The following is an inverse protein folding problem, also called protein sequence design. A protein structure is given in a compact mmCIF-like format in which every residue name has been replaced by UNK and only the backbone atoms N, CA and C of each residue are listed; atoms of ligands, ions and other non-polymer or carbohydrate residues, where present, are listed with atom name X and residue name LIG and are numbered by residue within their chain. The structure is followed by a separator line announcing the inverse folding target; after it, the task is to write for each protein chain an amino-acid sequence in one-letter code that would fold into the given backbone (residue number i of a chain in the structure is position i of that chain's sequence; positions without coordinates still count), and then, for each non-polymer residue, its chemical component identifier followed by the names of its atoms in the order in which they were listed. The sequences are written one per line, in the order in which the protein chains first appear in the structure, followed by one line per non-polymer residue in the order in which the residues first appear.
data_IF_270949870192
#
_entry.id   IF_270949870192
#
_cell.length_a   1.000
_cell.length_b   1.000
_cell.length_c   1.000
_cell.angle_alpha   90.00
_cell.angle_beta   90.00
_cell.angle_gamma   90.00
#
_symmetry.space_group_name_H-M   'P 1'
#
loop_
_entity.id
_entity.type
_entity.pdbx_description
1 polymer ?
#
# COMPACT_ATOMS: atom_id res chain seq x y z
N UNK A 1 -0.78 9.81 -4.41
CA UNK A 1 -0.20 8.70 -5.52
C UNK A 1 1.26 9.14 -5.94
N UNK A 2 1.47 10.49 -6.17
CA UNK A 2 2.53 11.19 -6.80
C UNK A 2 3.65 10.62 -6.35
N UNK A 3 3.71 11.62 -4.97
CA UNK A 3 5.24 10.92 -3.88
C UNK A 3 5.19 9.77 -4.05
N UNK A 4 4.43 8.40 -3.53
CA UNK A 4 5.13 7.41 -3.43
C UNK A 4 5.87 7.12 -4.76
N UNK A 5 5.07 7.79 -6.36
CA UNK A 5 6.17 7.38 -7.41
C UNK A 5 7.45 7.69 -7.33
N UNK A 6 7.42 9.08 -6.95
CA UNK A 6 9.02 9.74 -6.99
C UNK A 6 9.77 9.07 -5.94
N UNK A 7 9.33 8.41 -4.87
CA UNK A 7 10.58 7.74 -3.69
C UNK A 7 10.55 6.16 -4.08
N UNK A 8 9.69 5.78 -4.95
CA UNK A 8 9.67 4.10 -5.23
C UNK A 8 9.01 4.03 -6.80
N UNK A 9 10.59 4.23 -7.57
CA UNK A 9 10.27 4.16 -8.97
C UNK A 9 9.70 3.00 -9.76
N UNK A 10 9.90 1.86 -8.92
CA UNK A 10 9.23 0.63 -9.62
C UNK A 10 7.81 0.28 -8.45
N UNK A 11 7.41 1.07 -8.19
CA UNK A 11 5.20 1.09 -7.44
C UNK A 11 4.63 0.97 -8.59
N UNK A 12 3.95 -0.82 -8.94
CA UNK A 12 3.07 -0.53 -9.40
C UNK A 12 2.03 -0.24 -8.69
N UNK A 13 0.34 1.01 -9.08
CA UNK A 13 -0.79 1.06 -8.09
C UNK A 13 -2.03 0.80 -9.03
N UNK A 14 -2.65 -0.39 -8.37
CA UNK A 14 -4.00 -0.67 -8.81
C UNK A 14 -4.90 -0.23 -7.75
N UNK A 15 -6.06 1.01 -8.55
CA UNK A 15 -7.49 0.52 -7.58
C UNK A 15 -8.29 -0.01 -8.32
N UNK A 16 -8.58 -0.85 -7.37
CA UNK A 16 -9.48 -1.67 -7.51
C UNK A 16 -11.01 -1.15 -6.67
N UNK A 17 -12.48 -1.41 -7.52
CA UNK A 17 -13.06 -1.37 -6.80
C UNK A 17 -13.56 -2.36 -5.76
N UNK A 18 -13.55 -2.57 -4.79
CA UNK A 18 -13.96 -3.70 -3.55
C UNK A 18 -15.60 -4.33 -4.15
N UNK A 19 -16.52 -3.44 -4.42
CA UNK A 19 -17.53 -3.96 -4.68
C UNK A 19 -18.33 -4.29 -6.02
N UNK A 20 -17.49 -3.93 -7.16
CA UNK A 20 -17.63 -4.36 -8.39
C UNK A 20 -16.80 -5.93 -8.36
N UNK A 21 -16.00 -6.65 -7.12
CA UNK A 21 -15.21 -7.15 -7.23
C UNK A 21 -15.11 -7.44 -5.70
N UNK A 22 -15.84 -8.52 -5.10
CA UNK A 22 -16.19 -8.56 -3.95
C UNK A 22 -14.90 -9.82 -3.85
N UNK A 23 -14.61 -10.77 -4.70
CA UNK A 23 -13.73 -11.52 -4.67
C UNK A 23 -12.21 -11.39 -4.17
N UNK A 24 -11.78 -10.09 -4.52
CA UNK A 24 -11.03 -9.43 -4.01
C UNK A 24 -10.43 -8.60 -2.72
N UNK A 25 -11.64 -8.53 -2.16
CA UNK A 25 -11.84 -8.31 -0.60
C UNK A 25 -11.72 -9.71 0.03
N UNK A 26 -12.47 -10.15 -0.49
CA UNK A 26 -12.12 -11.60 0.31
C UNK A 26 -10.76 -11.72 0.60
N UNK A 27 -10.39 -12.20 -0.94
CA UNK A 27 -8.73 -12.35 -1.07
C UNK A 27 -7.24 -11.61 -0.50
N UNK A 28 -7.71 -10.32 -0.38
CA UNK A 28 -6.94 -9.49 0.90
C UNK A 28 -7.84 -9.42 2.33
N UNK A 29 -8.34 -9.92 2.40
CA UNK A 29 -9.24 -9.94 3.93
C UNK A 29 -9.63 -8.49 4.52
N UNK A 30 -10.10 -7.62 3.22
CA UNK A 30 -10.42 -6.26 3.24
C UNK A 30 -12.18 -6.25 4.26
N UNK A 31 -11.55 -5.90 5.25
CA UNK A 31 -13.16 -5.67 5.79
C UNK A 31 -14.02 -4.39 5.83
N UNK A 32 -13.45 -3.38 5.94
CA UNK A 32 -13.76 -2.07 5.98
C UNK A 32 -13.26 -1.13 4.60
N UNK A 33 -13.30 -0.44 3.80
CA UNK A 33 -12.94 0.83 2.60
C UNK A 33 -12.54 2.28 3.73
N UNK A 34 -12.17 2.68 3.17
CA UNK A 34 -10.65 2.57 2.04
C UNK A 34 -9.80 1.74 2.64
N UNK A 35 -9.30 1.06 2.07
CA UNK A 35 -7.96 -0.21 2.37
C UNK A 35 -6.52 -0.57 1.72
N UNK A 36 -5.33 -0.39 1.92
CA UNK A 36 -4.04 -0.75 1.08
C UNK A 36 -3.85 -1.48 1.12
N UNK A 37 -3.18 -2.68 0.39
CA UNK A 37 -2.70 -3.91 -0.03
C UNK A 37 -1.19 -3.23 -0.32
N UNK A 38 -0.11 -3.99 0.18
CA UNK A 38 0.81 -3.71 -0.61
C UNK A 38 1.31 -5.31 -0.94
N UNK A 39 1.99 -5.66 -1.82
CA UNK A 39 2.47 -6.98 -2.22
C UNK A 39 1.70 -8.22 -1.86
N UNK A 40 0.16 -7.67 -2.17
CA UNK A 40 -0.45 -9.24 -1.59
C UNK A 40 -0.94 -9.50 -0.23
N UNK A 41 -0.23 -8.32 0.62
CA UNK A 41 -0.19 -8.51 2.33
C UNK A 41 -1.70 -7.11 2.78
N UNK A 42 -2.20 -7.40 3.36
CA UNK A 42 -3.45 -5.77 3.47
C UNK A 42 -2.20 -5.28 4.81
N UNK A 43 -1.86 -4.07 4.44
CA UNK A 43 -1.01 -2.99 5.11
C UNK A 43 -1.76 -2.18 6.14
N UNK A 44 -2.99 -2.08 5.29
CA UNK A 44 -3.49 -0.43 6.07
C UNK A 44 -4.98 -0.94 5.88
N UNK A 45 -5.80 -0.55 6.81
CA UNK A 45 -7.09 -0.31 6.81
C UNK A 45 -7.58 1.20 7.28
N UNK A 46 -8.58 1.68 6.31
CA UNK A 46 -8.71 2.99 6.61
C UNK A 46 -7.79 3.89 5.86
N UNK A 47 -8.14 5.19 5.79
CA UNK A 47 -6.92 6.45 5.43
C UNK A 47 -5.17 6.35 6.09
N UNK A 48 -4.33 5.69 5.75
CA UNK A 48 -3.16 5.58 5.86
C UNK A 48 -2.60 7.22 5.76
N UNK A 49 -1.90 7.37 7.19
CA UNK A 49 -0.81 8.84 7.04
C UNK A 49 0.23 8.89 6.43
N UNK A 50 0.60 9.91 5.52
CA UNK A 50 1.28 9.96 4.18
C UNK A 50 2.56 9.10 5.09
N UNK A 51 3.06 9.59 6.24
CA UNK A 51 4.65 8.78 6.03
C UNK A 51 4.56 7.66 6.69
N UNK A 52 3.41 7.12 7.28
CA UNK A 52 3.32 5.82 7.30
C UNK A 52 3.28 5.02 6.26
N UNK A 53 2.56 4.98 5.30
CA UNK A 53 2.34 4.66 4.04
C UNK A 53 3.65 4.49 3.38
N UNK A 54 4.16 5.93 3.14
CA UNK A 54 5.78 5.95 2.42
C UNK A 54 6.55 5.17 3.43
N UNK A 55 7.09 4.78 4.75
CA UNK A 55 7.72 4.09 5.39
C UNK A 55 7.03 2.33 4.85
N UNK A 56 6.32 1.79 4.76
CA UNK A 56 5.68 0.78 4.27
C UNK A 56 6.45 0.52 2.95
N UNK A 57 5.72 1.41 1.63
CA UNK A 57 6.51 1.36 0.52
C UNK A 57 8.06 1.07 0.25
N UNK A 58 8.76 1.52 1.54
CA UNK A 58 10.03 1.61 0.92
C UNK A 58 10.60 0.28 1.77
N UNK A 59 10.05 -0.01 2.65
CA UNK A 59 10.52 -1.24 3.06
C UNK A 59 9.75 -2.43 2.63
N UNK A 60 8.80 -2.55 1.87
CA UNK A 60 8.54 -3.49 0.81
C UNK A 60 9.10 -3.40 -0.57
N UNK A 61 9.83 -2.52 -0.82
CA UNK A 61 10.88 -2.52 -2.09
C UNK A 61 12.17 -2.39 -2.04
N UNK A 62 12.54 -3.29 -0.10
CA UNK A 62 13.24 -3.42 -0.29
C UNK A 62 14.97 -2.40 0.14
N UNK A 63 14.01 -0.86 -0.22
CA UNK A 63 14.86 0.26 0.09
C UNK A 63 15.57 0.18 1.56
N UNK A 64 16.10 0.49 1.88
CA UNK A 64 16.69 0.14 3.30
C UNK A 64 16.77 1.58 3.62
N UNK A 65 16.00 1.83 4.77
CA UNK A 65 15.44 2.87 5.77
C UNK A 65 16.93 3.57 5.96
N UNK A 66 16.55 4.88 5.34
CA UNK A 66 18.16 5.65 5.73
C UNK A 66 18.73 5.38 6.64
N UNK A 67 20.46 4.85 6.05
CA UNK A 67 20.90 4.92 7.22
C UNK A 67 21.01 6.02 7.84
N UNK A 68 20.69 6.04 9.07
CA UNK A 68 20.98 7.07 10.51
C UNK A 68 21.89 5.64 11.06
N UNK A 69 22.83 6.27 10.93
CA UNK A 69 24.39 6.32 11.84
C UNK A 69 23.61 7.43 12.93
#
# INVERSE_FOLDING_TARGET
IEKARSQVPDIQVEEIDVAANPAVAVKYRVMSTPAVAINGTLEFTGVPREQALLARLRSAAGLPKGASA
#
